data_IF_111803341724
#
_entry.id   IF_111803341724
#
_cell.length_a   1.000
_cell.length_b   1.000
_cell.length_c   1.000
_cell.angle_alpha   90.00
_cell.angle_beta   90.00
_cell.angle_gamma   90.00
#
_symmetry.space_group_name_H-M   'P 1'
#
loop_
_entity.id
_entity.type
_entity.pdbx_description
1 polymer ?
#
# COMPACT_ATOMS: atom_id res chain seq x y z
N UNK A 1 13.37 -5.03 20.95
CA UNK A 1 11.64 -5.03 21.26
C UNK A 1 11.06 -5.29 19.96
N UNK A 2 10.53 -5.87 19.29
CA UNK A 2 9.45 -6.03 17.95
C UNK A 2 8.67 -4.89 17.66
N UNK A 3 8.75 -4.12 16.43
CA UNK A 3 8.45 -2.65 16.56
C UNK A 3 7.23 -3.28 15.53
N UNK A 4 6.01 -2.95 15.46
CA UNK A 4 4.44 -3.14 14.88
C UNK A 4 4.68 -2.11 13.65
N UNK A 5 4.87 -2.40 11.82
CA UNK A 5 4.40 -1.78 11.22
C UNK A 5 3.29 -1.71 10.69
N UNK A 6 2.28 -0.84 10.67
CA UNK A 6 1.42 -1.02 10.26
C UNK A 6 0.98 -0.31 8.82
N UNK A 7 -0.19 -0.64 7.96
CA UNK A 7 -0.17 -0.52 6.74
C UNK A 7 -1.91 0.16 6.30
N UNK A 8 -2.39 0.77 5.80
CA UNK A 8 -3.76 0.52 4.98
C UNK A 8 -3.46 0.94 3.52
N UNK A 9 -5.14 0.54 3.41
CA UNK A 9 -5.00 0.99 1.76
C UNK A 9 -6.13 1.48 1.82
N UNK A 10 -6.24 2.66 0.69
CA UNK A 10 -7.50 3.77 0.40
C UNK A 10 -7.65 3.92 -0.60
N UNK A 11 -8.98 3.79 -1.10
CA UNK A 11 -9.31 3.93 -2.72
C UNK A 11 -9.40 5.62 -2.79
N UNK A 12 -8.78 6.24 -3.77
CA UNK A 12 -8.87 7.48 -3.76
C UNK A 12 -9.41 8.12 -5.26
N UNK A 13 -10.49 9.02 -5.30
CA UNK A 13 -11.07 9.18 -6.78
C UNK A 13 -10.57 10.45 -7.16
N UNK A 14 -9.67 11.30 -6.74
CA UNK A 14 -8.55 12.57 -7.27
C UNK A 14 -7.89 11.87 -7.71
N UNK A 15 -6.58 12.82 -8.78
CA UNK A 15 -7.79 13.23 -9.78
C UNK A 15 -8.54 12.22 -10.79
N UNK A 16 -8.52 10.60 -10.58
CA UNK A 16 -8.77 9.59 -11.35
C UNK A 16 -8.56 8.29 -10.40
N UNK A 17 -9.42 7.89 -10.08
CA UNK A 17 -9.98 6.83 -9.38
C UNK A 17 -8.72 6.12 -9.44
N UNK A 18 -7.78 5.52 -7.89
CA UNK A 18 -6.51 4.61 -7.60
C UNK A 18 -6.73 3.92 -6.65
N UNK A 19 -5.25 3.38 -6.24
CA UNK A 19 -5.79 2.50 -4.60
C UNK A 19 -4.09 2.97 -4.09
N UNK A 20 -4.26 3.89 -2.88
CA UNK A 20 -3.14 4.31 -2.25
C UNK A 20 -2.20 3.46 -1.21
N UNK A 21 -1.08 2.74 -1.35
CA UNK A 21 -0.57 1.58 -0.43
C UNK A 21 0.00 2.18 -0.01
N UNK A 22 -0.11 2.23 1.84
CA UNK A 22 0.58 3.40 2.52
C UNK A 22 1.26 2.24 3.62
N UNK A 23 2.62 2.11 3.84
CA UNK A 23 3.47 1.83 4.76
C UNK A 23 4.29 2.51 5.99
N UNK A 24 3.72 2.44 7.17
CA UNK A 24 4.19 2.86 8.26
C UNK A 24 5.63 3.02 8.05
N UNK A 25 6.24 4.24 8.04
CA UNK A 25 7.86 4.14 8.35
C UNK A 25 8.83 5.00 8.57
N UNK A 26 9.17 5.01 10.08
CA UNK A 26 9.60 6.10 10.64
C UNK A 26 8.90 7.20 10.62
N UNK A 27 7.76 7.63 11.20
CA UNK A 27 6.83 8.62 11.42
C UNK A 27 6.18 9.02 9.92
N UNK A 28 6.39 8.29 9.28
CA UNK A 28 5.31 8.40 7.64
C UNK A 28 5.08 7.65 7.01
N UNK A 29 4.05 7.74 6.06
CA UNK A 29 3.69 6.41 5.66
C UNK A 29 4.11 6.77 4.08
N UNK A 30 5.01 5.94 3.95
CA UNK A 30 5.69 5.95 2.22
C UNK A 30 4.51 5.07 1.63
N UNK A 31 4.26 5.93 0.10
CA UNK A 31 3.04 5.51 -0.35
C UNK A 31 3.47 5.23 -1.75
N UNK A 32 2.75 4.01 -1.97
CA UNK A 32 2.39 3.61 -3.54
C UNK A 32 0.74 3.37 -4.29
N UNK A 33 1.07 4.39 -5.53
CA UNK A 33 -0.55 4.55 -6.29
C UNK A 33 -0.46 3.35 -6.87
N UNK A 34 -1.65 2.17 -6.29
CA UNK A 34 -1.45 1.06 -7.23
C UNK A 34 -2.90 1.24 -8.03
N UNK A 35 -2.88 0.93 -9.42
CA UNK A 35 -3.60 0.63 -10.59
C UNK A 35 -5.10 -0.33 -10.26
N UNK A 36 -5.02 -1.32 -9.34
CA UNK A 36 -5.80 -2.13 -8.85
C UNK A 36 -5.42 -2.60 -7.94
N UNK A 37 -6.87 -3.32 -7.02
CA UNK A 37 -6.34 -3.88 -5.48
C UNK A 37 -5.29 -4.94 -6.10
N UNK A 38 -5.19 -5.42 -4.97
CA UNK A 38 -4.49 -6.63 -4.97
C UNK A 38 -5.52 -7.68 -4.76
N UNK A 39 -5.39 -9.33 -5.62
CA UNK A 39 -5.94 -10.02 -6.00
C UNK A 39 -5.70 -11.14 -6.93
N UNK A 40 -6.42 -11.76 -8.36
CA UNK A 40 -5.91 -12.52 -9.24
C UNK A 40 -5.09 -12.07 -10.42
N UNK A 41 -5.27 -11.00 -10.48
CA UNK A 41 -4.13 -10.39 -11.34
C UNK A 41 -2.63 -9.32 -10.74
N UNK A 42 -1.79 -9.36 -11.59
CA UNK A 42 -0.54 -8.67 -11.49
C UNK A 42 -1.46 -7.02 -11.25
N UNK A 43 -0.43 -6.35 -10.44
CA UNK A 43 -1.31 -4.96 -10.40
C UNK A 43 0.37 -4.07 -10.46
N UNK A 44 0.29 -2.85 -10.80
CA UNK A 44 1.46 -1.79 -11.15
C UNK A 44 0.98 -0.75 -9.90
N UNK A 45 2.45 -0.50 -9.16
CA UNK A 45 2.57 0.64 -8.14
C UNK A 45 3.83 1.25 -8.15
N UNK A 46 3.29 2.88 -8.44
CA UNK A 46 4.08 3.92 -8.62
C UNK A 46 4.39 4.30 -7.45
N UNK A 47 5.64 4.61 -6.83
CA UNK A 47 6.24 5.52 -5.73
C UNK A 47 5.54 6.92 -5.87
N UNK A 48 4.66 7.42 -4.78
CA UNK A 48 4.57 8.68 -5.11
C UNK A 48 4.99 9.42 -3.52
N UNK A 49 4.72 10.41 -2.97
CA UNK A 49 5.11 11.49 -1.94
C UNK A 49 4.54 10.40 -0.48
N UNK A 50 5.49 10.65 0.57
CA UNK A 50 5.05 10.22 1.83
C UNK A 50 3.77 10.88 1.99
N UNK A 51 3.08 9.89 3.23
CA UNK A 51 1.52 10.37 3.27
C UNK A 51 1.91 10.72 4.68
N UNK A 52 1.02 12.01 5.57
CA UNK A 52 0.74 12.03 7.33
C UNK A 52 0.16 10.45 7.72
N UNK A 53 0.55 10.08 9.19
CA UNK A 53 0.33 8.96 9.96
C UNK A 53 -1.03 9.37 9.79
N UNK A 54 -1.91 10.38 9.99
CA UNK A 54 -3.49 10.25 10.30
C UNK A 54 -4.49 9.53 9.33
N UNK A 55 -3.68 9.30 8.02
CA UNK A 55 -4.07 8.47 6.72
C UNK A 55 -4.35 6.85 7.41
N UNK A 56 -3.59 6.46 8.41
CA UNK A 56 -3.54 5.28 8.92
C UNK A 56 -5.14 4.97 9.62
N UNK A 57 -5.65 6.45 9.32
CA UNK A 57 -7.06 5.99 10.24
C UNK A 57 -8.00 7.09 9.81
N UNK A 58 -8.06 8.12 9.01
CA UNK A 58 -8.80 8.75 8.35
C UNK A 58 -9.23 8.39 6.67
N UNK A 59 -10.70 8.13 6.62
CA UNK A 59 -11.86 8.32 5.63
C UNK A 59 -12.49 9.91 5.39
N UNK A 60 -13.17 10.18 4.59
CA UNK A 60 -13.18 11.34 3.90
C UNK A 60 -13.09 12.22 3.18
N UNK A 61 -13.31 13.64 3.06
CA UNK A 61 -12.97 14.46 2.23
C UNK A 61 -11.47 14.69 2.09
N UNK A 62 -10.80 15.37 1.31
CA UNK A 62 -9.43 15.96 1.22
C UNK A 62 -9.52 17.02 0.44
N UNK A 63 -8.77 17.65 1.43
CA UNK A 63 -8.77 19.49 1.43
C UNK A 63 -8.56 19.56 -0.18
N UNK A 64 -8.83 21.37 0.14
CA UNK A 64 -8.37 21.57 -1.80
C UNK A 64 -9.42 21.05 -2.54
N UNK A 65 -10.35 19.91 -2.46
CA UNK A 65 -11.10 19.77 -3.53
C UNK A 65 -10.61 18.66 -4.24
N UNK A 66 -9.42 17.91 -3.51
CA UNK A 66 -8.77 16.67 -3.72
C UNK A 66 -9.59 15.01 -3.38
N UNK A 67 -11.08 15.47 -3.82
CA UNK A 67 -11.56 14.12 -3.69
C UNK A 67 -12.14 13.12 -2.45
N UNK A 68 -12.03 12.00 -2.17
CA UNK A 68 -12.71 11.39 -0.95
C UNK A 68 -11.72 10.24 -1.15
N UNK A 69 -11.39 9.70 -0.36
CA UNK A 69 -10.23 8.45 0.69
C UNK A 69 -11.51 7.67 1.25
N UNK A 70 -11.35 6.27 0.58
CA UNK A 70 -12.39 5.62 1.76
C UNK A 70 -11.44 4.41 1.97
N UNK A 71 -11.27 3.40 3.29
CA UNK A 71 -10.45 2.71 3.75
C UNK A 71 -10.48 1.43 3.07
N UNK A 72 -10.14 0.73 2.53
CA UNK A 72 -10.20 -0.92 1.52
C UNK A 72 -9.48 -1.97 2.69
N UNK A 73 -8.33 -1.53 3.37
CA UNK A 73 -8.09 -2.57 4.38
C UNK A 73 -6.66 -1.70 5.27
N UNK A 74 -6.57 -2.43 6.79
CA UNK A 74 -5.51 -1.94 6.90
C UNK A 74 -4.99 -3.61 7.99
N UNK A 75 -3.75 -3.01 8.36
CA UNK A 75 -3.61 -3.98 9.64
C UNK A 75 -1.90 -3.87 9.77
N UNK A 76 -1.51 -4.77 9.74
CA UNK A 76 0.02 -5.05 10.11
C UNK A 76 0.83 -5.56 8.75
N UNK A 77 2.12 -5.39 8.57
CA UNK A 77 3.05 -5.41 7.60
C UNK A 77 4.30 -5.90 8.17
N UNK A 78 4.98 -7.14 7.30
CA UNK A 78 6.61 -7.55 7.08
C UNK A 78 7.30 -7.10 6.38
N UNK A 79 8.49 -6.98 6.39
CA UNK A 79 9.02 -7.11 5.18
C UNK A 79 9.67 -8.56 4.56
N UNK A 80 8.87 -9.52 4.11
CA UNK A 80 10.39 -10.86 3.98
C UNK A 80 11.59 -10.51 3.56
N UNK A 81 11.61 -9.71 1.98
CA UNK A 81 12.49 -9.68 1.92
C UNK A 81 13.26 -8.63 0.84
N UNK A 82 13.73 -7.86 0.77
CA UNK A 82 13.47 -6.78 0.05
C UNK A 82 15.31 -6.56 -0.68
N UNK A 83 15.36 -6.67 -1.99
CA UNK A 83 16.28 -7.21 -2.67
C UNK A 83 16.64 -5.44 -3.79
N UNK A 84 17.65 -5.99 -4.63
CA UNK A 84 17.66 -4.94 -5.71
C UNK A 84 16.56 -5.11 -6.85
N UNK A 85 16.33 -6.29 -7.03
CA UNK A 85 15.02 -6.98 -7.94
C UNK A 85 13.77 -7.17 -7.66
N UNK A 86 13.63 -7.56 -6.44
CA UNK A 86 12.36 -7.61 -5.84
C UNK A 86 12.34 -6.89 -4.40
N UNK A 87 10.90 -7.03 -3.81
CA UNK A 87 10.57 -6.71 -2.60
C UNK A 87 9.19 -8.09 -2.05
N UNK A 88 8.91 -8.61 -1.09
CA UNK A 88 8.20 -9.39 -0.74
C UNK A 88 7.58 -8.75 0.67
N UNK A 89 6.42 -8.74 1.00
CA UNK A 89 5.76 -8.53 1.87
C UNK A 89 4.34 -8.98 2.36
N UNK A 90 4.51 -9.20 3.50
CA UNK A 90 3.81 -10.33 4.26
C UNK A 90 2.85 -9.55 4.91
N UNK A 91 1.39 -9.22 4.58
CA UNK A 91 -0.11 -8.64 4.71
C UNK A 91 -0.78 -9.26 5.63
N UNK A 92 -0.92 -8.53 7.49
CA UNK A 92 -1.45 -9.07 7.93
C UNK A 92 -2.81 -8.50 8.47
N UNK A 93 -3.47 -8.54 7.59
CA UNK A 93 -4.79 -7.00 7.41
C UNK A 93 -6.03 -7.80 7.76
N UNK A 94 -7.37 -6.93 8.08
CA UNK A 94 -8.18 -7.71 7.82
C UNK A 94 -8.69 -8.42 6.75
N UNK A 95 -8.67 -7.82 5.60
CA UNK A 95 -9.04 -8.57 4.36
C UNK A 95 -8.17 -8.76 3.38
N UNK A 96 -7.06 -8.82 3.56
CA UNK A 96 -5.47 -9.23 2.84
C UNK A 96 -4.38 -9.91 3.95
N UNK A 97 -4.64 -11.19 3.40
CA UNK A 97 -4.02 -11.60 4.56
C UNK A 97 -3.06 -12.99 3.54
N UNK A 98 -1.47 -12.21 3.28
CA UNK A 98 -0.79 -13.53 2.54
C UNK A 98 0.02 -12.19 1.80
N UNK A 99 1.07 -12.58 1.11
CA UNK A 99 2.44 -12.30 0.55
C UNK A 99 2.31 -11.28 -1.06
N UNK A 100 2.57 -9.83 -0.71
CA UNK A 100 3.01 -9.56 -2.19
C UNK A 100 4.44 -9.53 -2.88
N UNK A 101 4.71 -9.73 -3.72
CA UNK A 101 5.68 -10.27 -4.46
C UNK A 101 5.95 -9.11 -5.57
N UNK A 102 6.45 -8.29 -4.82
CA UNK A 102 7.08 -6.66 -5.81
C UNK A 102 8.44 -7.41 -6.55
N UNK A 103 8.40 -7.31 -8.08
CA UNK A 103 9.45 -7.23 -9.17
C UNK A 103 9.88 -5.53 -9.11
N UNK A 104 10.69 -5.16 -9.28
CA UNK A 104 11.09 -3.84 -9.52
C UNK A 104 11.58 -3.55 -10.61
N UNK A 105 10.66 -2.57 -11.52
CA UNK A 105 10.45 -2.37 -12.83
C UNK A 105 11.35 -1.13 -13.13
N UNK A 106 11.64 -0.72 -12.19
CA UNK A 106 12.29 0.95 -12.60
C UNK A 106 12.20 1.14 -11.05
N UNK A 107 12.99 2.58 -10.95
CA UNK A 107 13.35 3.12 -9.68
C UNK A 107 12.42 3.23 -8.86
N UNK A 108 10.90 3.54 -9.19
CA UNK A 108 9.96 4.16 -8.54
C UNK A 108 8.60 2.94 -8.68
N UNK A 109 9.01 1.79 -9.86
CA UNK A 109 7.56 1.00 -10.23
C UNK A 109 8.08 -0.12 -9.97
N UNK A 110 6.77 -0.79 -9.37
CA UNK A 110 6.65 -2.42 -8.87
C UNK A 110 5.66 -3.34 -9.70
N UNK A 111 6.23 -3.98 -10.05
CA UNK A 111 4.60 -5.05 -10.46
C UNK A 111 4.56 -6.19 -9.26
N UNK A 112 3.50 -6.02 -8.56
CA UNK A 112 3.48 -6.86 -7.67
C UNK A 112 1.95 -8.22 -7.78
N UNK A 113 2.03 -9.05 -7.11
CA UNK A 113 1.60 -10.00 -7.19
C UNK A 113 1.04 -10.30 -6.16
N UNK A 114 -0.12 -10.72 -5.56
CA UNK A 114 -0.69 -11.39 -4.07
C UNK A 114 -1.10 -12.65 -4.25
N UNK A 115 -0.93 -12.89 -3.37
CA UNK A 115 -0.90 -14.48 -2.83
C UNK A 115 -1.35 -14.68 -1.57
N UNK A 116 -2.67 -15.11 -1.59
CA UNK A 116 -3.08 -15.42 0.13
C UNK A 116 -2.79 -16.30 0.91
N UNK A 117 -2.68 -16.29 1.66
CA UNK A 117 -2.14 -16.99 2.77
C UNK A 117 -3.73 -18.28 2.58
N UNK A 118 -3.15 -19.54 3.14
CA UNK A 118 -4.12 -20.75 2.96
C UNK A 118 -4.58 -21.29 4.40
#
# INVERSE_FOLDING_TARGET
MKSFNRYVILSHNHPTQHFDFMLEKEGVLETWRLNLLPGNTPFLAEKIHDHRLEYLEYEGPVSNDRGVVIRMDRGNYEIIADTESFMIIQLLGGKYRGQINFDRMGAETLLGTFLADQ
#
